data_IF_235230959612
#
_entry.id   IF_235230959612
#
_cell.length_a   1.000
_cell.length_b   1.000
_cell.length_c   1.000
_cell.angle_alpha   90.00
_cell.angle_beta   90.00
_cell.angle_gamma   90.00
#
_symmetry.space_group_name_H-M   'P 1'
#
loop_
_entity.id
_entity.type
_entity.pdbx_description
1 polymer ?
#
# COMPACT_ATOMS: atom_id res chain seq x y z
N UNK A 1 45.06 35.08 60.66
CA UNK A 1 43.55 35.87 61.02
C UNK A 1 43.81 37.38 60.27
N UNK A 2 42.84 37.52 59.49
CA UNK A 2 41.12 36.74 59.38
C UNK A 2 41.03 36.86 57.86
N UNK A 3 39.63 36.40 56.70
CA UNK A 3 38.78 35.42 57.60
C UNK A 3 37.90 35.41 56.21
N UNK A 4 38.01 33.80 55.60
CA UNK A 4 37.15 33.67 54.90
C UNK A 4 35.58 33.62 54.79
N UNK A 5 35.45 34.27 53.92
CA UNK A 5 33.71 34.37 53.52
C UNK A 5 33.05 34.27 52.65
N UNK A 6 31.81 33.48 52.28
CA UNK A 6 31.36 32.44 51.38
C UNK A 6 30.41 33.34 50.23
N UNK A 7 29.52 33.01 49.15
CA UNK A 7 28.85 33.83 47.96
C UNK A 7 27.67 33.63 48.23
N UNK A 8 27.07 34.25 46.96
CA UNK A 8 26.13 34.55 46.43
C UNK A 8 24.38 34.88 47.03
N UNK A 9 24.50 36.61 47.25
CA UNK A 9 23.30 37.05 46.54
C UNK A 9 22.75 36.86 45.03
N UNK A 10 21.96 35.99 44.58
CA UNK A 10 21.56 36.06 43.30
C UNK A 10 20.14 34.80 43.18
N UNK A 11 18.98 35.68 44.07
CA UNK A 11 17.91 34.88 44.13
C UNK A 11 17.26 35.86 44.29
N UNK A 12 15.98 36.17 43.27
CA UNK A 12 14.67 36.47 43.57
C UNK A 12 14.14 37.81 42.07
N UNK A 13 15.07 37.55 41.25
CA UNK A 13 14.28 38.62 39.49
C UNK A 13 14.33 37.67 38.72
N UNK A 14 14.13 35.98 38.52
CA UNK A 14 14.40 35.55 37.32
C UNK A 14 12.98 34.23 37.00
N UNK A 15 11.89 34.95 38.52
CA UNK A 15 10.80 33.83 38.40
C UNK A 15 9.00 34.98 37.28
N UNK A 16 9.47 36.32 37.04
CA UNK A 16 8.25 36.89 36.79
C UNK A 16 8.23 36.29 34.76
N UNK A 17 9.53 35.80 34.13
CA UNK A 17 9.50 35.91 33.12
C UNK A 17 9.09 34.34 32.56
N UNK A 18 8.78 33.86 33.15
CA UNK A 18 8.80 32.52 33.05
C UNK A 18 7.19 31.95 32.50
N UNK A 19 6.19 33.16 32.81
CA UNK A 19 4.78 33.04 32.72
C UNK A 19 4.27 33.13 31.54
N UNK A 20 5.07 33.87 30.94
CA UNK A 20 4.48 34.18 29.73
C UNK A 20 5.44 34.13 28.03
N UNK A 21 5.49 32.81 28.06
CA UNK A 21 6.13 32.14 27.68
C UNK A 21 4.93 30.59 27.07
N UNK A 22 3.95 30.59 27.43
CA UNK A 22 3.21 29.58 27.79
C UNK A 22 1.48 29.71 27.04
N UNK A 23 1.78 30.58 25.91
CA UNK A 23 0.52 30.38 25.28
C UNK A 23 0.66 30.79 23.81
N UNK A 24 0.52 29.89 22.79
CA UNK A 24 0.75 29.56 21.75
C UNK A 24 1.70 28.42 21.17
N UNK A 25 1.40 27.63 21.59
CA UNK A 25 2.35 26.27 21.02
C UNK A 25 0.79 25.34 20.34
N UNK A 26 -0.10 25.86 20.02
CA UNK A 26 -1.70 25.42 19.04
C UNK A 26 -0.87 25.51 17.31
N UNK A 27 -0.92 25.19 16.47
CA UNK A 27 -1.09 24.81 15.82
C UNK A 27 0.41 24.51 14.89
N UNK A 28 1.15 23.64 14.48
CA UNK A 28 1.05 22.85 12.94
C UNK A 28 0.93 21.70 12.91
N UNK A 29 -0.50 21.26 12.94
CA UNK A 29 -0.43 19.70 12.36
C UNK A 29 -0.23 19.95 10.77
N UNK A 30 1.17 19.88 10.60
CA UNK A 30 1.75 19.91 9.54
C UNK A 30 1.04 18.47 8.59
N UNK A 31 -0.01 18.92 7.89
CA UNK A 31 -0.58 17.84 7.02
C UNK A 31 0.87 17.48 5.96
N UNK A 32 1.03 16.12 6.18
CA UNK A 32 2.02 15.55 5.32
C UNK A 32 1.48 16.05 3.89
N UNK A 33 2.07 16.85 3.46
CA UNK A 33 1.59 17.17 2.08
C UNK A 33 2.67 16.03 1.17
N UNK A 34 2.04 14.86 0.79
CA UNK A 34 2.70 14.16 -0.10
C UNK A 34 2.14 14.89 -1.42
N UNK A 35 3.00 15.02 -2.34
CA UNK A 35 2.51 15.15 -3.37
C UNK A 35 3.08 14.45 -4.49
N UNK A 36 1.91 13.63 -4.48
CA UNK A 36 1.30 12.44 -5.76
C UNK A 36 1.49 13.56 -6.94
N UNK A 37 2.33 13.71 -7.57
CA UNK A 37 2.44 14.27 -9.08
C UNK A 37 1.47 13.34 -10.08
N UNK A 38 0.20 13.55 -10.18
CA UNK A 38 -0.87 13.60 -10.75
C UNK A 38 -0.39 13.14 -12.07
N UNK A 39 0.17 11.71 -13.03
CA UNK A 39 0.28 11.62 -14.22
C UNK A 39 -0.90 11.32 -14.83
N UNK A 40 -0.83 12.07 -16.34
CA UNK A 40 -2.11 11.55 -17.07
C UNK A 40 -2.15 10.18 -17.72
N UNK A 41 -3.29 9.45 -17.19
CA UNK A 41 -3.20 7.91 -16.99
C UNK A 41 -3.57 7.39 -18.64
N UNK A 42 -3.02 7.20 -19.51
CA UNK A 42 -3.84 6.74 -20.99
C UNK A 42 -3.85 5.62 -20.68
N UNK A 43 -4.81 4.76 -20.28
CA UNK A 43 -5.26 3.52 -20.27
C UNK A 43 -5.83 3.11 -21.39
N UNK A 44 -5.12 2.16 -21.94
CA UNK A 44 -6.23 1.71 -23.04
C UNK A 44 -7.45 1.03 -23.45
N UNK A 45 -8.18 1.06 -24.62
CA UNK A 45 -9.69 0.50 -23.98
C UNK A 45 -9.60 -0.79 -23.77
N UNK A 46 -10.27 -1.35 -23.29
CA UNK A 46 -10.34 -2.49 -22.34
C UNK A 46 -10.39 -3.97 -23.45
N UNK A 47 -9.18 -4.73 -22.83
CA UNK A 47 -8.67 -5.64 -23.34
C UNK A 47 -9.27 -7.24 -22.67
N UNK A 48 -9.32 -8.06 -23.59
CA UNK A 48 -9.74 -9.48 -23.81
C UNK A 48 -8.79 -9.98 -22.61
N UNK A 49 -9.40 -10.88 -21.41
CA UNK A 49 -8.64 -11.55 -20.39
C UNK A 49 -9.52 -12.51 -19.83
N UNK A 50 -8.73 -13.42 -19.22
CA UNK A 50 -10.00 -14.70 -18.81
C UNK A 50 -9.94 -14.37 -16.92
N UNK A 51 -10.77 -14.56 -16.15
CA UNK A 51 -10.66 -14.58 -14.75
C UNK A 51 -11.26 -16.01 -14.19
N UNK A 52 -10.18 -16.54 -13.74
CA UNK A 52 -11.25 -17.44 -12.79
C UNK A 52 -11.48 -16.58 -10.87
N UNK A 53 -11.87 -18.19 -9.97
CA UNK A 53 -12.07 -17.41 -9.13
C UNK A 53 -11.37 -18.49 -7.82
N UNK A 54 -10.93 -17.77 -6.18
CA UNK A 54 -10.28 -18.91 -5.47
C UNK A 54 -10.78 -18.15 -4.06
N UNK A 55 -10.60 -19.09 -2.97
CA UNK A 55 -10.81 -19.28 -1.91
C UNK A 55 -11.99 -19.25 -1.26
N UNK A 56 -12.72 -18.47 -0.39
CA UNK A 56 -14.15 -18.53 0.10
C UNK A 56 -15.27 -17.79 -0.72
N UNK A 57 -16.02 -18.11 -1.17
CA UNK A 57 -17.06 -17.26 -1.79
C UNK A 57 -17.25 -15.86 -1.69
N UNK A 58 -17.37 -15.77 -0.27
CA UNK A 58 -17.22 -14.13 0.07
C UNK A 58 -16.19 -14.05 0.53
N UNK A 59 -15.24 -14.64 0.50
CA UNK A 59 -13.91 -14.01 1.72
C UNK A 59 -13.15 -13.34 0.22
N UNK A 60 -11.83 -12.98 0.56
CA UNK A 60 -10.67 -11.99 -0.10
C UNK A 60 -9.42 -12.99 -0.80
N UNK A 61 -9.95 -14.07 -1.06
CA UNK A 61 -9.05 -15.53 -1.79
C UNK A 61 -8.11 -15.86 -0.78
N UNK A 62 -6.76 -15.12 -0.54
CA UNK A 62 -5.93 -15.83 0.72
C UNK A 62 -5.41 -14.42 1.75
N UNK A 63 -5.40 -14.59 2.54
CA UNK A 63 -4.32 -13.60 3.79
C UNK A 63 -3.31 -14.18 3.76
N UNK A 64 -2.75 -15.39 3.10
CA UNK A 64 -0.95 -14.98 2.67
C UNK A 64 -0.38 -14.84 1.51
N UNK A 65 -1.12 -14.07 1.13
CA UNK A 65 -0.99 -13.40 -0.85
C UNK A 65 0.46 -12.88 -0.87
N UNK A 66 1.22 -13.83 -1.87
CA UNK A 66 2.35 -12.72 -2.52
C UNK A 66 3.04 -11.97 -2.19
N UNK A 67 1.74 -10.68 -2.58
CA UNK A 67 2.24 -9.24 -2.31
C UNK A 67 2.83 -8.92 -0.47
N UNK A 68 2.19 -9.60 0.03
CA UNK A 68 2.53 -9.48 1.86
C UNK A 68 1.63 -8.36 2.53
N UNK A 69 0.38 -7.79 1.97
CA UNK A 69 -0.46 -7.15 2.07
C UNK A 69 -1.48 -7.77 3.58
N UNK A 70 -1.15 -9.55 3.69
CA UNK A 70 -1.66 -10.22 5.17
C UNK A 70 -3.17 -10.17 5.04
N UNK A 71 -3.79 -10.05 6.04
CA UNK A 71 -5.19 -9.79 6.61
C UNK A 71 -5.59 -8.38 5.48
N UNK A 72 -5.53 -7.43 5.55
CA UNK A 72 -5.58 -6.13 5.26
C UNK A 72 -6.84 -6.28 4.37
N UNK A 73 -6.24 -7.39 2.99
CA UNK A 73 -6.68 -8.11 2.29
C UNK A 73 -8.98 -8.29 2.22
N UNK A 74 -8.69 -8.28 3.43
CA UNK A 74 -9.92 -8.33 4.10
C UNK A 74 -10.85 -7.26 4.56
N UNK A 75 -9.83 -6.23 4.92
CA UNK A 75 -9.95 -5.03 5.54
C UNK A 75 -10.92 -4.17 4.27
N UNK A 76 -11.74 -2.87 4.96
CA UNK A 76 -12.62 -1.82 4.43
C UNK A 76 -11.71 -1.28 3.12
N UNK A 77 -10.42 -0.79 3.17
CA UNK A 77 -9.96 -0.35 1.76
C UNK A 77 -9.54 -1.26 1.17
N UNK A 78 -9.12 -2.45 0.94
CA UNK A 78 -9.33 -3.64 -0.13
C UNK A 78 -10.93 -4.40 -0.23
N UNK A 79 -11.55 -4.16 0.99
CA UNK A 79 -13.00 -4.38 0.67
C UNK A 79 -12.95 -6.18 0.34
N UNK A 80 -11.76 -6.91 0.21
CA UNK A 80 -12.19 -7.69 -0.47
C UNK A 80 -12.60 -7.97 -1.81
N UNK A 81 -11.57 -7.19 -2.43
CA UNK A 81 -11.83 -6.97 -4.09
C UNK A 81 -10.17 -6.44 -4.31
N UNK A 82 -10.26 -8.54 -4.80
CA UNK A 82 -8.55 -8.42 -5.26
C UNK A 82 -8.29 -9.60 -5.74
N UNK A 83 -7.22 -9.61 -6.39
CA UNK A 83 -7.09 -11.33 -7.45
C UNK A 83 -5.67 -11.05 -6.96
N UNK A 84 -5.31 -12.39 -7.26
CA UNK A 84 -4.03 -13.38 -7.84
C UNK A 84 -3.89 -13.08 -9.35
N UNK A 85 -2.63 -12.30 -9.35
CA UNK A 85 -2.79 -12.11 -10.99
C UNK A 85 -1.59 -12.93 -11.36
N UNK A 86 -2.01 -13.58 -12.46
CA UNK A 86 -0.88 -14.58 -13.34
C UNK A 86 0.32 -13.63 -13.80
N UNK A 87 1.00 -14.31 -14.29
CA UNK A 87 2.66 -13.43 -14.31
C UNK A 87 2.67 -12.16 -14.74
N UNK A 88 2.25 -12.15 -16.16
CA UNK A 88 1.92 -10.59 -16.73
C UNK A 88 1.45 -9.96 -15.86
N UNK A 89 0.41 -10.17 -14.76
CA UNK A 89 -0.09 -8.80 -14.05
C UNK A 89 0.78 -8.80 -12.43
N UNK A 90 1.42 -9.94 -12.20
CA UNK A 90 2.05 -10.31 -10.98
C UNK A 90 3.27 -9.46 -11.15
N UNK A 91 3.85 -9.40 -11.91
CA UNK A 91 5.27 -9.05 -12.28
C UNK A 91 6.26 -9.06 -11.69
N UNK A 92 6.03 -10.76 -10.86
CA UNK A 92 6.96 -10.76 -10.37
C UNK A 92 7.45 -9.97 -8.49
N UNK A 93 5.83 -9.49 -8.51
CA UNK A 93 5.92 -8.69 -7.15
C UNK A 93 5.71 -7.38 -7.45
N UNK A 94 6.33 -6.88 -8.64
CA UNK A 94 6.13 -5.10 -9.73
C UNK A 94 4.62 -4.61 -9.32
N UNK A 95 3.95 -5.69 -9.56
CA UNK A 95 2.92 -5.64 -10.06
C UNK A 95 1.52 -5.39 -9.15
N UNK A 96 2.31 -5.67 -7.63
CA UNK A 96 1.42 -5.39 -6.36
C UNK A 96 1.09 -4.24 -5.72
N UNK A 97 -0.28 -4.06 -5.49
CA UNK A 97 -0.75 -3.33 -5.42
C UNK A 97 -1.66 -2.27 -6.64
N UNK A 98 -1.25 -2.77 -7.64
CA UNK A 98 -2.08 -2.26 -9.24
C UNK A 98 -3.26 -2.25 -8.96
N UNK A 99 -4.13 -1.67 -9.39
CA UNK A 99 -6.23 -1.75 -9.74
C UNK A 99 -6.42 -2.03 -11.26
N UNK A 100 -7.20 -2.90 -11.42
CA UNK A 100 -8.28 -2.71 -12.99
C UNK A 100 -9.22 -2.83 -12.33
N UNK A 101 -10.01 -2.21 -13.59
CA UNK A 101 -11.14 -2.56 -13.66
C UNK A 101 -11.68 -3.78 -14.51
N UNK A 102 -12.15 -4.73 -14.34
CA UNK A 102 -12.76 -6.55 -14.96
C UNK A 102 -13.98 -6.43 -14.87
N UNK A 103 -14.59 -6.77 -16.17
CA UNK A 103 -15.89 -6.38 -16.50
C UNK A 103 -16.22 -7.79 -17.54
N UNK A 104 -17.07 -8.71 -17.39
CA UNK A 104 -17.92 -9.89 -18.35
C UNK A 104 -18.77 -9.82 -18.45
N UNK A 105 -19.27 -9.92 -19.91
CA UNK A 105 -20.26 -9.84 -20.56
C UNK A 105 -21.00 -10.75 -21.45
N UNK A 106 -19.90 -12.07 -21.37
CA UNK A 106 -20.62 -13.41 -22.43
C UNK A 106 -21.81 -14.24 -21.42
N UNK A 107 -21.39 -14.32 -20.12
CA UNK A 107 -22.14 -15.12 -19.00
C UNK A 107 -23.80 -14.26 -19.28
N UNK A 108 -25.02 -15.10 -19.16
CA UNK A 108 -26.05 -14.58 -19.00
C UNK A 108 -26.15 -13.81 -17.44
N UNK A 109 -25.19 -14.09 -16.54
CA UNK A 109 -25.61 -13.50 -15.07
C UNK A 109 -24.56 -12.45 -14.70
N UNK A 110 -23.58 -12.09 -15.84
CA UNK A 110 -22.64 -11.12 -15.87
C UNK A 110 -23.87 -9.47 -15.69
N UNK A 111 -23.88 -9.06 -14.83
CA UNK A 111 -24.27 -7.32 -14.52
C UNK A 111 -24.02 -6.11 -15.93
N UNK A 112 -22.65 -6.58 -16.54
CA UNK A 112 -21.94 -5.91 -17.59
C UNK A 112 -21.53 -4.43 -17.06
N UNK A 113 -21.41 -4.42 -15.55
CA UNK A 113 -20.58 -3.83 -14.65
C UNK A 113 -19.49 -3.73 -14.54
N UNK A 114 -18.28 -2.77 -14.44
CA UNK A 114 -16.98 -3.02 -14.03
C UNK A 114 -16.66 -2.96 -12.78
N UNK A 115 -15.94 -3.93 -12.08
CA UNK A 115 -15.66 -4.05 -10.68
C UNK A 115 -13.97 -3.61 -10.59
N UNK A 116 -13.47 -2.90 -9.33
CA UNK A 116 -12.12 -2.30 -9.51
C UNK A 116 -11.61 -3.76 -8.50
N UNK A 117 -10.42 -4.42 -8.71
CA UNK A 117 -9.68 -5.15 -8.02
C UNK A 117 -8.32 -4.80 -7.78
N UNK A 118 -7.60 -4.90 -7.09
CA UNK A 118 -5.77 -4.71 -6.85
C UNK A 118 -4.95 -5.87 -6.77
N UNK A 119 -4.51 -6.60 -7.51
CA UNK A 119 -3.46 -7.25 -7.28
C UNK A 119 -2.66 -7.41 -5.93
N UNK A 120 -2.91 -8.71 -5.15
CA UNK A 120 -2.61 -8.81 -3.98
C UNK A 120 -1.72 -9.94 -3.80
N UNK A 121 -2.11 -10.74 -4.70
CA UNK A 121 -1.27 -12.34 -4.87
C UNK A 121 -0.83 -12.72 -6.01
N UNK A 122 -0.03 -13.92 -6.50
CA UNK A 122 0.25 -14.48 -7.19
C UNK A 122 -0.79 -15.91 -7.89
N UNK A 123 -0.71 -16.09 -9.12
CA UNK A 123 -0.77 -17.06 -9.93
C UNK A 123 -0.50 -18.00 -10.34
N UNK A 124 0.76 -18.75 -10.17
CA UNK A 124 1.92 -19.05 -11.56
C UNK A 124 1.13 -20.18 -12.22
N UNK A 125 0.16 -20.80 -11.45
CA UNK A 125 -0.16 -21.56 -12.73
C UNK A 125 -1.68 -21.27 -13.64
N UNK A 126 -1.83 -19.86 -13.75
CA UNK A 126 -2.97 -19.37 -14.19
C UNK A 126 -2.38 -19.20 -15.71
N UNK A 127 -3.12 -20.39 -16.80
CA UNK A 127 -2.56 -20.29 -18.45
C UNK A 127 -2.55 -19.54 -18.99
N UNK A 128 -3.51 -18.90 -18.93
CA UNK A 128 -3.80 -17.35 -20.31
C UNK A 128 -2.57 -16.27 -20.28
N UNK A 129 -2.56 -15.84 -21.36
CA UNK A 129 -1.25 -14.85 -21.57
C UNK A 129 -1.90 -13.20 -20.26
N UNK A 130 -3.24 -13.02 -20.30
CA UNK A 130 -3.62 -12.09 -18.91
C UNK A 130 -4.80 -13.10 -18.26
N UNK A 131 -4.42 -13.32 -16.93
CA UNK A 131 -5.50 -14.02 -16.30
C UNK A 131 -5.64 -13.68 -14.94
N UNK A 132 -6.91 -13.34 -14.43
CA UNK A 132 -7.33 -13.08 -12.63
C UNK A 132 -7.78 -13.80 -11.94
N UNK A 133 -7.19 -14.22 -10.99
CA UNK A 133 -8.14 -15.46 -9.85
C UNK A 133 -8.34 -14.72 -9.01
N UNK A 134 -9.56 -14.52 -9.38
CA UNK A 134 -10.01 -12.90 -8.07
C UNK A 134 -10.75 -13.97 -7.29
N UNK A 135 -11.06 -13.23 -6.26
CA UNK A 135 -11.10 -13.54 -4.79
C UNK A 135 -12.79 -13.74 -4.72
N UNK A 136 -13.23 -14.38 -4.41
CA UNK A 136 -14.78 -14.60 -4.65
C UNK A 136 -15.63 -13.53 -4.17
N UNK A 137 -15.48 -13.17 -3.69
CA UNK A 137 -16.05 -11.27 -3.33
C UNK A 137 -15.98 -10.92 -4.55
N UNK A 138 -15.01 -10.63 -5.03
CA UNK A 138 -14.67 -9.93 -6.47
C UNK A 138 -15.49 -10.48 -7.93
N UNK A 139 -15.16 -12.32 -7.70
CA UNK A 139 -15.80 -12.70 -8.82
C UNK A 139 -17.20 -12.27 -9.03
N UNK A 140 -18.22 -12.58 -7.55
CA UNK A 140 -19.49 -12.54 -7.38
C UNK A 140 -20.08 -11.34 -7.56
N UNK A 141 -18.98 -10.23 -7.29
CA UNK A 141 -19.27 -8.93 -8.24
C UNK A 141 -19.50 -8.35 -9.33
N UNK A 142 -18.97 -9.64 -10.19
CA UNK A 142 -19.13 -9.05 -11.47
C UNK A 142 -21.13 -9.96 -12.28
N UNK A 143 -21.91 -10.20 -10.96
CA UNK A 143 -22.90 -11.07 -11.28
C UNK A 143 -23.80 -9.60 -11.35
N UNK A 144 -25.19 -9.99 -11.52
CA UNK A 144 -26.50 -9.23 -11.50
C UNK A 144 -26.56 -9.53 -9.82
N UNK A 145 -27.70 -8.45 -9.38
CA UNK A 145 -28.00 -8.85 -7.66
C UNK A 145 -28.75 -10.23 -7.97
N UNK A 146 -28.55 -10.66 -6.99
CA UNK A 146 -28.78 -12.38 -7.06
C UNK A 146 -28.30 -13.33 -7.35
N UNK A 147 -27.33 -12.79 -8.41
CA UNK A 147 -27.04 -14.07 -9.31
C UNK A 147 -24.92 -14.34 -9.05
N UNK A 148 -24.66 -14.29 -8.07
CA UNK A 148 -23.40 -14.15 -7.75
C UNK A 148 -23.02 -15.46 -7.68
N UNK A 149 -23.65 -16.69 -6.88
CA UNK A 149 -23.72 -17.94 -7.09
C UNK A 149 -23.84 -18.48 -8.46
N UNK A 150 -24.31 -18.40 -9.09
CA UNK A 150 -24.91 -18.78 -10.26
C UNK A 150 -23.80 -18.60 -11.26
N UNK A 151 -22.96 -17.35 -11.15
CA UNK A 151 -21.63 -16.83 -11.72
C UNK A 151 -20.54 -17.23 -11.42
N UNK A 152 -20.24 -17.40 -9.93
CA UNK A 152 -19.58 -18.08 -9.49
C UNK A 152 -19.03 -19.80 -9.54
N UNK A 153 -20.36 -20.55 -9.96
CA UNK A 153 -20.66 -21.56 -10.10
C UNK A 153 -20.34 -21.71 -11.70
N UNK A 154 -20.31 -21.13 -12.80
CA UNK A 154 -19.25 -21.04 -13.65
C UNK A 154 -17.61 -21.32 -14.08
N UNK A 155 -17.26 -20.91 -12.57
CA UNK A 155 -15.61 -21.07 -12.34
C UNK A 155 -14.84 -20.20 -13.52
N UNK A 156 -15.15 -19.74 -15.03
CA UNK A 156 -13.97 -19.32 -15.37
C UNK A 156 -15.09 -18.41 -16.40
N UNK A 157 -14.58 -17.20 -17.20
CA UNK A 157 -14.95 -16.58 -17.43
C UNK A 157 -14.11 -15.35 -18.56
N UNK A 158 -14.59 -14.64 -19.45
CA UNK A 158 -14.06 -14.39 -20.32
C UNK A 158 -14.09 -13.04 -20.10
N UNK A 159 -13.59 -12.10 -19.75
CA UNK A 159 -13.60 -10.75 -19.52
C UNK A 159 -12.87 -9.83 -20.33
N UNK A 160 -13.20 -8.51 -19.88
CA UNK A 160 -12.25 -7.36 -20.57
C UNK A 160 -11.75 -6.38 -19.79
N UNK A 161 -10.46 -6.10 -19.44
CA UNK A 161 -9.89 -5.36 -18.36
C UNK A 161 -9.35 -3.80 -18.61
N UNK A 162 -9.03 -3.63 -17.63
CA UNK A 162 -7.84 -2.18 -18.28
C UNK A 162 -7.81 -1.66 -17.24
N UNK A 163 -6.19 -1.02 -16.80
CA UNK A 163 -5.63 -0.75 -15.36
C UNK A 163 -6.14 0.57 -15.01
N UNK A 164 -6.54 1.00 -14.30
CA UNK A 164 -6.99 2.33 -13.31
C UNK A 164 -6.16 2.58 -12.14
N UNK A 165 -6.14 4.34 -12.17
CA UNK A 165 -5.90 4.35 -10.61
C UNK A 165 -6.21 3.56 -9.84
N UNK A 166 -5.82 3.40 -8.82
CA UNK A 166 -6.44 3.31 -7.41
C UNK A 166 -6.41 4.67 -6.63
N UNK A 167 -7.90 4.11 -6.29
CA UNK A 167 -8.41 5.06 -5.22
C UNK A 167 -9.05 4.63 -3.47
N UNK A 168 -8.07 5.09 -2.93
CA UNK A 168 -8.33 4.46 -1.17
C UNK A 168 -9.01 6.05 -0.64
N UNK A 169 -10.14 6.67 -0.59
CA UNK A 169 -10.88 7.77 0.11
C UNK A 169 -10.68 7.62 1.33
N UNK A 170 -10.19 8.85 1.70
CA UNK A 170 -9.70 9.17 3.41
C UNK A 170 -8.59 8.44 3.54
N UNK A 171 -7.64 7.96 2.82
CA UNK A 171 -6.99 7.04 3.66
C UNK A 171 -5.45 7.43 2.98
N UNK A 172 -4.44 7.48 4.17
CA UNK A 172 -3.01 8.08 3.61
C UNK A 172 -2.06 6.65 3.16
N UNK A 173 -0.75 6.55 2.55
CA UNK A 173 -0.39 5.68 2.20
C UNK A 173 0.26 5.31 3.56
N UNK A 174 0.24 3.98 3.75
CA UNK A 174 0.63 3.28 5.15
C UNK A 174 2.04 2.44 5.85
N UNK A 175 2.94 2.89 6.20
CA UNK A 175 3.95 2.07 6.29
C UNK A 175 3.68 0.73 7.33
N UNK A 176 3.78 -0.08 7.13
CA UNK A 176 3.62 -1.25 8.14
C UNK A 176 5.43 -1.61 8.13
N UNK A 177 5.36 -2.20 9.52
CA UNK A 177 6.71 -1.81 9.70
C UNK A 177 7.13 -3.77 10.33
N UNK A 178 7.73 -4.47 9.69
CA UNK A 178 7.74 -5.91 10.03
C UNK A 178 8.54 -5.91 11.38
N UNK A 179 7.75 -7.18 11.95
CA UNK A 179 8.28 -7.22 13.41
C UNK A 179 9.71 -8.09 13.63
N UNK A 180 10.03 -8.15 12.51
CA UNK A 180 11.64 -8.58 12.82
C UNK A 180 12.27 -7.28 12.61
N UNK A 181 12.21 -6.10 12.69
CA UNK A 181 13.09 -5.07 12.32
C UNK A 181 13.58 -4.66 13.82
N UNK A 182 14.91 -4.56 13.37
CA UNK A 182 16.16 -4.04 14.74
C UNK A 182 16.96 -3.45 13.95
N UNK A 183 17.67 -2.51 14.81
CA UNK A 183 18.85 -1.70 14.27
C UNK A 183 20.03 -2.22 13.21
N UNK A 184 19.95 -3.18 13.08
CA UNK A 184 21.22 -3.60 11.61
C UNK A 184 19.94 -4.54 10.54
N UNK A 185 18.76 -4.30 10.62
CA UNK A 185 17.46 -4.95 9.43
C UNK A 185 16.54 -4.08 9.85
N UNK A 186 16.28 -3.51 8.51
CA UNK A 186 14.46 -3.15 8.95
C UNK A 186 13.76 -3.40 7.69
N UNK A 187 12.89 -3.70 7.69
CA UNK A 187 11.51 -4.24 6.71
C UNK A 187 10.28 -3.62 6.88
N UNK A 188 10.01 -2.38 5.87
CA UNK A 188 8.61 -2.44 5.51
C UNK A 188 7.94 -2.71 4.51
N UNK A 189 6.92 -2.24 4.46
CA UNK A 189 5.15 -3.19 3.38
C UNK A 189 4.49 -1.17 3.11
N UNK A 190 4.43 -1.33 2.29
CA UNK A 190 4.09 -0.16 1.98
C UNK A 190 2.79 -0.35 0.69
N UNK A 191 1.56 0.21 1.98
CA UNK A 191 -0.10 0.18 1.53
C UNK A 191 -0.64 1.44 0.93
N UNK A 192 -1.96 0.78 0.58
CA UNK A 192 -2.66 2.60 0.60
C UNK A 192 -2.17 3.80 -0.63
N UNK A 193 -1.17 2.86 -1.93
CA UNK A 193 -0.88 4.02 -2.53
C UNK A 193 -1.53 4.05 -3.30
N UNK A 194 -2.58 5.51 -3.44
CA UNK A 194 -3.05 5.82 -4.43
C UNK A 194 -2.32 6.55 -5.83
N UNK A 195 -3.31 6.29 -7.22
CA UNK A 195 -2.79 6.43 -8.19
C UNK A 195 -2.06 5.00 -8.90
N UNK A 196 -1.17 5.01 -9.16
CA UNK A 196 -0.07 3.83 -10.13
C UNK A 196 -0.51 2.54 -9.15
N UNK A 197 -0.53 2.64 -7.78
CA UNK A 197 -0.70 1.29 -6.78
C UNK A 197 0.54 0.60 -6.75
N UNK A 198 1.30 0.97 -7.76
CA UNK A 198 2.77 0.13 -7.86
C UNK A 198 4.09 0.65 -7.47
N UNK A 199 5.28 0.56 -6.05
CA UNK A 199 5.72 1.27 -5.82
C UNK A 199 6.87 0.63 -6.52
N UNK A 200 7.58 1.61 -7.29
CA UNK A 200 8.76 1.50 -8.34
C UNK A 200 10.14 1.34 -7.19
N UNK A 201 10.34 2.01 -6.68
CA UNK A 201 11.33 2.41 -5.50
C UNK A 201 10.90 3.01 -4.10
N UNK A 202 11.68 2.32 -3.46
CA UNK A 202 12.01 3.04 -1.65
C UNK A 202 13.12 3.35 -1.38
N UNK A 203 13.55 4.94 -0.59
CA UNK A 203 14.41 4.68 -0.15
C UNK A 203 14.13 5.61 1.43
N UNK A 204 15.48 5.44 2.03
CA UNK A 204 14.91 5.40 3.79
C UNK A 204 16.32 6.77 4.41
N UNK A 205 15.61 7.79 4.95
CA UNK A 205 16.82 8.18 5.49
C UNK A 205 15.93 8.53 7.05
N UNK A 206 17.24 8.49 8.05
CA UNK A 206 16.91 9.35 9.32
C UNK A 206 16.91 10.74 9.11
N UNK A 207 16.34 10.84 9.99
CA UNK A 207 15.81 12.65 10.19
C UNK A 207 16.62 13.51 10.62
N UNK A 208 17.98 12.62 11.48
CA UNK A 208 19.19 13.35 11.54
C UNK A 208 20.20 13.42 10.45
N UNK A 209 19.87 12.37 9.49
CA UNK A 209 20.92 12.09 8.55
C UNK A 209 20.62 12.89 7.15
N UNK A 210 22.07 12.81 6.49
CA UNK A 210 21.82 13.84 5.27
C UNK A 210 21.48 13.11 3.62
N UNK A 211 21.89 11.64 4.12
CA UNK A 211 21.55 11.01 3.02
C UNK A 211 20.14 9.95 2.55
N UNK A 212 19.82 9.88 1.58
CA UNK A 212 18.97 8.71 1.29
C UNK A 212 19.69 7.36 0.98
N UNK A 213 19.09 6.09 1.47
CA UNK A 213 19.33 4.91 1.13
C UNK A 213 18.29 4.23 0.83
N UNK A 214 18.97 3.51 -0.57
CA UNK A 214 17.83 2.64 -1.40
C UNK A 214 17.50 1.31 -0.60
N UNK A 215 16.93 1.25 -0.42
CA UNK A 215 15.50 -0.13 -0.21
C UNK A 215 16.11 -1.15 -1.02
N UNK A 216 15.91 -2.66 -0.38
CA UNK A 216 15.86 -3.53 -1.18
C UNK A 216 14.68 -4.05 -1.60
N UNK A 217 13.93 -4.23 -2.75
CA UNK A 217 12.57 -5.15 -2.39
C UNK A 217 12.82 -7.00 -2.25
N UNK A 218 12.37 -7.35 -1.39
CA UNK A 218 12.38 -8.61 -0.56
C UNK A 218 11.49 -9.48 -2.07
N UNK A 219 9.77 -9.33 -1.29
CA UNK A 219 9.10 -9.48 -2.11
C UNK A 219 7.57 -8.73 -2.03
N UNK A 220 6.91 -9.00 -3.01
CA UNK A 220 5.48 -8.00 -3.15
C UNK A 220 6.37 -6.46 -2.92
N UNK A 221 5.36 -6.06 -1.62
CA UNK A 221 5.71 -4.88 -1.35
C UNK A 221 6.29 -4.71 -0.05
N UNK A 222 7.21 -5.47 0.12
CA UNK A 222 8.32 -5.75 1.29
C UNK A 222 9.46 -5.08 0.65
N UNK A 223 9.32 -4.61 1.28
CA UNK A 223 11.45 -3.60 1.45
C UNK A 223 12.30 -3.34 2.33
N UNK A 224 13.20 -3.98 2.38
CA UNK A 224 14.20 -4.03 2.82
C UNK A 224 16.02 -3.03 3.19
N UNK A 225 16.33 -2.37 4.09
CA UNK A 225 17.79 -2.25 4.37
C UNK A 225 18.34 -3.28 5.62
N UNK A 226 19.41 -3.79 4.82
CA UNK A 226 20.51 -3.96 5.96
C UNK A 226 21.08 -2.92 6.17
N UNK A 227 21.69 -3.03 7.29
CA UNK A 227 23.08 -1.53 8.13
C UNK A 227 24.06 -2.80 8.86
N UNK A 228 24.93 -1.96 8.21
CA UNK A 228 27.08 -3.06 9.07
C UNK A 228 26.95 -2.03 10.16
N UNK A 229 26.24 -1.22 10.91
CA UNK A 229 26.23 0.00 11.82
C UNK A 229 24.82 0.06 12.29
N UNK A 230 24.57 0.21 13.66
CA UNK A 230 23.61 0.89 14.22
C UNK A 230 22.49 1.92 13.76
N UNK A 231 21.84 2.17 12.25
CA UNK A 231 21.28 2.89 11.91
C UNK A 231 19.76 3.46 11.60
N UNK A 232 19.22 2.85 12.92
CA UNK A 232 17.77 3.10 13.06
C UNK A 232 17.78 3.42 14.85
N UNK A 233 18.00 4.27 15.25
CA UNK A 233 17.84 5.09 16.49
C UNK A 233 17.12 6.00 16.61
N UNK A 234 16.36 6.81 15.45
CA UNK A 234 16.30 8.10 15.07
C UNK A 234 15.25 8.01 14.08
N UNK A 235 13.93 9.45 14.12
CA UNK A 235 12.72 9.07 13.59
C UNK A 235 12.92 8.64 12.11
N UNK A 236 12.38 7.97 10.84
CA UNK A 236 12.59 7.40 9.83
C UNK A 236 11.63 8.52 8.71
N UNK A 237 12.52 8.69 7.51
CA UNK A 237 11.57 9.33 6.17
C UNK A 237 11.67 8.48 5.03
N UNK A 238 10.68 8.20 4.50
CA UNK A 238 10.31 8.05 3.34
C UNK A 238 10.06 8.01 2.08
N UNK A 239 10.95 7.80 1.23
CA UNK A 239 10.72 8.56 -0.35
C UNK A 239 10.51 7.58 -1.36
N UNK A 240 9.24 7.38 -2.24
CA UNK A 240 9.54 6.28 -2.79
C UNK A 240 8.54 6.87 -4.23
N UNK A 241 8.97 6.32 -5.34
CA UNK A 241 8.42 6.77 -6.43
C UNK A 241 7.74 5.71 -7.23
N UNK A 242 6.60 5.75 -7.78
CA UNK A 242 5.38 5.09 -8.33
C UNK A 242 5.86 5.04 -9.95
N UNK A 243 5.52 3.56 -10.78
CA UNK A 243 5.90 3.22 -12.15
C UNK A 243 4.89 4.21 -13.03
N UNK A 244 5.35 5.83 -13.14
CA UNK A 244 4.46 5.94 -14.41
C UNK A 244 4.38 5.26 -15.50
N UNK A 245 2.98 3.98 -15.79
CA UNK A 245 2.80 3.46 -16.73
C UNK A 245 2.96 4.51 -17.97
N UNK A 246 3.81 4.64 -18.74
CA UNK A 246 3.45 5.44 -19.86
C UNK A 246 2.45 4.72 -21.22
#
# INVERSE_FOLDING_TARGET
MAAACHPRKCLIISLVLLFLFQTLSLISCRSFNSTIRKGKYNYPTGAPAVATWYGDPYGAGSEGGACGFGKDVSGAKFAKMVSAGGPSLYLSGKGCGACYQVKCASNPSCSRKPVTVVITDSCPGCPEAVHFDLSGTAFGALAKPGQDTALRNAGILQIQYKRVPCKYPGTFVTFHIDSGSNPYYFAVIVEYVNGDGEVASLELKEASGNAWRPMQRLWGVDWKLDSAEECITAYLKFYFTVLLVN
#
